data_IF_073106637217
#
_entry.id   IF_073106637217
#
_cell.length_a   1.000
_cell.length_b   1.000
_cell.length_c   1.000
_cell.angle_alpha   90.00
_cell.angle_beta   90.00
_cell.angle_gamma   90.00
#
_symmetry.space_group_name_H-M   'P 1'
#
loop_
_entity.id
_entity.type
_entity.pdbx_description
1 polymer ?
#
# COMPACT_ATOMS: atom_id res chain seq x y z
N UNK A 1 16.40 0.51 19.51
CA UNK A 1 15.75 1.55 19.69
C UNK A 1 15.66 2.59 20.92
N UNK A 2 17.02 3.44 20.49
CA UNK A 2 16.38 4.74 21.57
C UNK A 2 15.85 5.62 21.30
N UNK A 3 14.82 5.84 21.66
CA UNK A 3 14.31 7.18 21.26
C UNK A 3 14.65 8.45 21.95
N UNK A 4 14.42 9.40 21.27
CA UNK A 4 14.37 10.86 21.95
C UNK A 4 14.30 10.76 23.53
N UNK A 5 14.73 11.62 24.68
CA UNK A 5 14.15 11.61 25.79
C UNK A 5 12.58 11.89 26.11
N UNK A 6 12.24 13.08 25.01
CA UNK A 6 10.85 13.34 24.94
C UNK A 6 9.86 12.72 24.16
N UNK A 7 10.69 11.59 23.55
CA UNK A 7 9.46 10.61 22.76
C UNK A 7 9.25 9.50 23.59
N UNK A 8 8.66 8.47 23.40
CA UNK A 8 8.22 6.34 23.64
C UNK A 8 7.74 5.81 22.46
N UNK A 9 8.82 5.20 22.17
CA UNK A 9 8.43 4.54 21.13
C UNK A 9 7.73 2.91 21.33
N UNK A 10 6.68 2.34 21.41
CA UNK A 10 5.72 1.20 21.43
C UNK A 10 6.16 0.57 20.16
N UNK A 11 6.14 -0.99 20.03
CA UNK A 11 5.77 -1.78 19.06
C UNK A 11 4.00 -2.25 19.12
N UNK A 12 3.41 -1.23 18.03
CA UNK A 12 2.18 -1.58 17.78
C UNK A 12 1.81 -2.50 16.94
N UNK A 13 2.57 -3.44 16.57
CA UNK A 13 2.12 -4.68 15.58
C UNK A 13 3.34 -5.45 14.97
N UNK A 14 3.46 -6.75 15.19
CA UNK A 14 4.48 -7.58 14.99
C UNK A 14 3.47 -8.66 13.94
N UNK A 15 4.75 -9.76 13.33
CA UNK A 15 4.30 -11.06 13.00
C UNK A 15 3.52 -11.72 14.04
N UNK A 16 2.60 -12.26 13.80
CA UNK A 16 2.39 -12.94 12.72
C UNK A 16 1.29 -12.14 12.02
N UNK A 17 0.69 -10.80 12.80
CA UNK A 17 -0.24 -9.71 12.02
C UNK A 17 -0.40 -9.42 11.20
N UNK A 18 1.54 -8.93 10.37
CA UNK A 18 1.19 -8.76 9.00
C UNK A 18 2.99 -9.33 8.87
N UNK A 19 3.04 -9.35 7.69
CA UNK A 19 4.13 -9.73 6.88
C UNK A 19 5.38 -8.55 6.11
N UNK A 20 6.25 -8.55 6.55
CA UNK A 20 6.87 -7.77 5.65
C UNK A 20 6.16 -6.50 4.99
N UNK A 21 5.83 -5.48 6.09
CA UNK A 21 5.52 -4.59 5.53
C UNK A 21 6.24 -3.58 4.65
N UNK A 22 5.58 -3.05 3.76
CA UNK A 22 6.60 -2.05 2.47
C UNK A 22 5.76 -0.78 3.00
N UNK A 23 4.67 -0.38 3.13
CA UNK A 23 4.17 1.39 3.60
C UNK A 23 2.88 0.89 3.84
N UNK A 24 2.38 2.08 4.77
CA UNK A 24 1.39 1.98 5.73
C UNK A 24 0.64 3.65 5.47
N UNK A 25 -0.45 3.78 5.96
CA UNK A 25 -1.12 4.66 6.21
C UNK A 25 -2.11 4.50 7.60
N UNK A 26 -2.83 4.98 7.62
CA UNK A 26 -3.68 5.51 8.79
C UNK A 26 -5.29 6.44 8.33
N UNK A 27 -6.45 5.66 8.58
CA UNK A 27 -7.51 5.86 7.95
C UNK A 27 -8.55 7.26 9.36
N UNK A 28 -9.50 7.47 8.91
CA UNK A 28 -10.25 8.38 9.54
C UNK A 28 -10.53 8.06 11.08
N UNK A 29 -10.82 6.57 11.34
CA UNK A 29 -10.55 5.76 12.22
C UNK A 29 -9.85 5.42 13.22
N UNK A 30 -8.33 5.74 12.95
CA UNK A 30 -7.14 5.80 13.31
C UNK A 30 -6.80 4.24 12.78
N UNK A 31 -7.22 3.22 11.93
CA UNK A 31 -6.91 1.55 12.11
C UNK A 31 -5.57 2.10 10.95
N UNK A 32 -4.65 1.51 11.31
CA UNK A 32 -3.49 1.20 10.19
C UNK A 32 -3.42 0.56 9.39
N UNK A 33 -3.32 1.07 8.03
CA UNK A 33 -3.58 0.42 6.50
C UNK A 33 -2.10 -0.49 6.24
N UNK A 34 -2.19 -1.63 5.88
CA UNK A 34 -0.38 -1.99 5.50
C UNK A 34 -0.42 -2.37 4.26
N UNK A 35 0.21 -1.85 3.55
CA UNK A 35 0.60 -2.68 1.93
C UNK A 35 1.91 -4.22 2.28
N UNK A 36 1.76 -5.43 2.26
CA UNK A 36 2.73 -6.54 2.36
C UNK A 36 3.80 -6.66 0.89
N UNK A 37 4.64 -6.97 1.55
CA UNK A 37 6.17 -7.00 0.26
C UNK A 37 6.41 -8.53 0.69
N UNK A 38 5.82 -9.59 0.78
CA UNK A 38 6.63 -11.21 0.72
C UNK A 38 6.63 -11.19 -0.64
N UNK A 39 6.05 -11.27 -1.07
CA UNK A 39 6.52 -11.77 -2.97
C UNK A 39 7.49 -10.46 -3.60
N UNK A 40 8.18 -9.61 -2.56
CA UNK A 40 9.15 -8.81 -3.22
C UNK A 40 10.17 -9.47 -4.29
N UNK A 41 10.70 -8.91 -5.51
CA UNK A 41 11.63 -9.66 -6.15
C UNK A 41 11.13 -10.72 -6.87
N UNK A 42 10.35 -11.17 -7.23
CA UNK A 42 9.46 -12.39 -8.06
C UNK A 42 10.58 -13.23 -8.77
N UNK A 43 11.46 -12.17 -9.28
CA UNK A 43 12.19 -12.61 -10.42
C UNK A 43 13.62 -13.40 -9.97
N UNK A 44 13.66 -13.43 -8.80
CA UNK A 44 14.99 -13.79 -7.51
C UNK A 44 14.67 -15.59 -8.08
N UNK A 45 15.92 -16.04 -7.29
CA UNK A 45 15.53 -17.56 -7.56
C UNK A 45 14.61 -18.17 -6.38
N UNK A 46 14.25 -17.25 -5.36
CA UNK A 46 13.13 -17.92 -4.74
C UNK A 46 11.84 -18.19 -5.05
N UNK A 47 11.55 -17.22 -5.92
CA UNK A 47 10.29 -16.95 -6.13
C UNK A 47 9.34 -16.41 -5.94
N UNK A 48 7.97 -16.92 -5.43
CA UNK A 48 6.94 -16.64 -4.99
C UNK A 48 7.17 -17.53 -3.42
N UNK A 49 7.33 -16.51 -2.75
CA UNK A 49 6.54 -16.94 -1.14
C UNK A 49 5.31 -17.18 -0.79
N UNK A 50 4.66 -15.94 -1.16
CA UNK A 50 3.08 -16.36 -0.71
C UNK A 50 2.47 -16.82 -2.12
N UNK A 51 1.66 -17.77 -2.82
CA UNK A 51 1.25 -18.17 -3.67
C UNK A 51 0.34 -17.46 -4.33
N UNK A 52 -0.53 -17.04 -3.18
CA UNK A 52 -1.92 -16.65 -3.14
C UNK A 52 -1.55 -14.70 -3.88
N UNK A 53 -0.54 -14.24 -3.76
CA UNK A 53 -0.26 -13.04 -3.23
C UNK A 53 -0.16 -12.17 -2.34
N UNK A 54 0.62 -11.06 -2.46
CA UNK A 54 0.68 -10.33 -1.51
C UNK A 54 -0.86 -9.70 -0.66
N UNK A 55 -0.69 -9.22 0.61
CA UNK A 55 -2.12 -8.91 1.24
C UNK A 55 -2.01 -7.32 1.53
N UNK A 56 -3.35 -6.32 1.62
CA UNK A 56 -3.47 -5.07 2.23
C UNK A 56 -3.90 -6.03 3.32
N UNK A 57 -3.43 -5.20 4.82
CA UNK A 57 -4.05 -5.82 6.07
C UNK A 57 -4.71 -4.04 6.49
N UNK A 58 -5.59 -4.65 7.50
CA UNK A 58 -6.62 -3.38 8.25
C UNK A 58 -5.65 -4.00 9.83
N UNK A 59 -4.85 -3.44 10.42
CA UNK A 59 -4.28 -3.52 12.04
C UNK A 59 -5.38 -2.26 12.69
N UNK A 60 -5.87 -2.93 13.95
CA UNK A 60 -7.09 -1.98 14.83
C UNK A 60 -6.34 -2.10 16.14
N UNK A 61 -6.44 -1.10 17.13
CA UNK A 61 -6.50 -1.05 18.61
C UNK A 61 -7.82 -1.24 19.22
N UNK A 62 -8.01 -2.41 19.38
CA UNK A 62 -9.58 -1.80 19.84
C UNK A 62 -10.14 -1.75 21.29
N UNK A 63 -8.93 -1.75 21.94
CA UNK A 63 -9.01 -1.14 23.28
C UNK A 63 -7.84 -0.10 23.89
N UNK A 64 -7.43 0.64 23.12
CA UNK A 64 -6.74 1.81 23.15
C UNK A 64 -5.37 1.57 24.25
N UNK A 65 -4.69 0.27 24.33
CA UNK A 65 -3.44 0.37 24.89
C UNK A 65 -2.33 0.33 24.49
N UNK A 66 -2.46 1.18 22.48
CA UNK A 66 -1.38 1.91 21.84
C UNK A 66 -1.29 0.42 20.91
N UNK A 67 -1.55 -0.29 20.99
CA UNK A 67 -1.35 -1.77 20.46
C UNK A 67 -2.49 -2.93 19.15
N UNK A 68 -2.17 -3.10 18.02
CA UNK A 68 -3.32 -3.60 17.35
C UNK A 68 -3.34 -5.31 18.23
N UNK A 69 -4.59 -5.34 18.31
CA UNK A 69 -5.52 -6.69 19.04
C UNK A 69 -6.05 -7.20 17.92
N UNK A 70 -6.85 -6.85 16.88
CA UNK A 70 -7.21 -6.94 15.44
C UNK A 70 -6.58 -6.79 14.06
N UNK A 71 -6.01 -8.17 13.07
CA UNK A 71 -5.81 -7.65 11.97
C UNK A 71 -6.67 -8.69 11.04
N UNK A 72 -7.10 -7.80 10.01
CA UNK A 72 -7.67 -8.08 8.84
C UNK A 72 -7.54 -8.04 7.42
N UNK A 73 -7.76 -9.16 6.60
CA UNK A 73 -7.42 -9.14 5.14
C UNK A 73 -8.41 -8.27 4.48
N UNK A 74 -8.16 -6.74 3.80
CA UNK A 74 -9.15 -6.55 3.12
C UNK A 74 -8.61 -6.35 1.54
N UNK A 75 -7.40 -7.01 0.96
CA UNK A 75 -7.63 -7.81 -0.28
C UNK A 75 -6.11 -8.49 -0.25
N UNK A 76 -6.46 -9.83 -0.98
CA UNK A 76 -5.07 -10.58 -0.97
C UNK A 76 -4.65 -10.92 -2.94
N UNK A 77 -3.90 -10.54 -3.44
CA UNK A 77 -3.36 -10.75 -4.73
C UNK A 77 -2.67 -10.82 -5.37
N UNK A 78 -2.13 -11.51 -6.94
CA UNK A 78 -1.26 -10.99 -7.09
C UNK A 78 -0.68 -9.71 -7.74
N UNK A 79 -1.91 -9.19 -8.41
CA UNK A 79 -1.96 -7.88 -8.44
C UNK A 79 -1.48 -6.51 -7.39
N UNK A 80 -1.34 -7.19 -5.73
CA UNK A 80 -0.40 -6.00 -5.07
C UNK A 80 0.83 -6.96 -4.50
N UNK A 81 1.08 -7.76 -5.33
CA UNK A 81 2.65 -7.98 -4.74
C UNK A 81 3.83 -6.71 -4.63
N UNK A 82 4.47 -6.71 -3.36
CA UNK A 82 5.41 -6.00 -3.27
C UNK A 82 4.69 -3.80 -3.56
N UNK A 83 3.31 -4.09 -2.96
CA UNK A 83 3.21 -2.84 -3.10
C UNK A 83 3.78 -1.55 -2.28
N UNK A 84 4.33 -1.19 -3.11
CA UNK A 84 5.21 0.52 -2.49
C UNK A 84 4.33 1.44 -2.02
N UNK A 85 3.01 2.03 -2.59
CA UNK A 85 2.08 2.93 -1.93
C UNK A 85 0.94 2.63 -1.53
N UNK A 86 0.59 3.19 -0.39
CA UNK A 86 -0.90 3.05 0.06
C UNK A 86 -1.53 4.74 0.17
N UNK A 87 -2.83 4.90 0.23
CA UNK A 87 -3.51 5.81 0.10
C UNK A 87 -4.70 5.22 0.44
N UNK A 88 -5.54 6.16 1.97
CA UNK A 88 -6.84 5.24 1.97
C UNK A 88 -7.88 6.61 2.32
N UNK A 89 -8.56 6.52 1.96
CA UNK A 89 -9.58 8.08 1.60
C UNK A 89 -11.14 7.21 1.56
N UNK A 90 -11.71 7.24 3.19
CA UNK A 90 -13.23 6.88 3.38
C UNK A 90 -13.27 4.86 2.63
N UNK A 91 -14.29 4.91 1.57
CA UNK A 91 -14.22 4.01 0.80
C UNK A 91 -13.32 3.50 -0.53
N UNK A 92 -12.47 4.27 -0.19
CA UNK A 92 -11.16 3.85 -1.68
C UNK A 92 -10.46 3.98 -0.98
N UNK A 93 -9.30 3.04 -1.35
CA UNK A 93 -7.56 2.13 -1.15
C UNK A 93 -6.93 2.65 -2.75
N UNK A 94 -6.43 3.75 -2.77
CA UNK A 94 -5.26 3.16 -3.57
C UNK A 94 -3.83 2.97 -3.40
N UNK A 95 -3.50 1.94 -4.47
CA UNK A 95 -2.54 1.22 -4.10
C UNK A 95 -1.36 1.76 -5.30
N UNK A 96 -0.62 1.64 -5.09
CA UNK A 96 0.60 1.81 -6.23
C UNK A 96 1.53 -0.01 -5.91
N UNK A 97 1.50 -0.25 -7.17
CA UNK A 97 2.43 -1.57 -7.60
C UNK A 97 2.74 -1.71 -9.18
N UNK A 98 3.50 -1.57 -9.18
CA UNK A 98 4.25 -1.12 -10.93
C UNK A 98 4.15 -1.89 -11.50
N UNK A 99 3.67 -2.18 -12.60
CA UNK A 99 3.94 -0.46 -13.02
C UNK A 99 2.38 0.28 -13.22
N UNK A 100 1.48 -0.35 -12.08
CA UNK A 100 0.29 0.46 -12.12
C UNK A 100 -0.19 0.94 -10.31
N UNK A 101 -0.86 1.94 -10.95
CA UNK A 101 -1.74 2.39 -9.40
C UNK A 101 -3.20 1.71 -9.44
N UNK A 102 -3.13 1.32 -8.67
CA UNK A 102 -4.81 0.56 -8.54
C UNK A 102 -5.44 1.60 -7.28
N UNK A 103 -7.03 1.08 -8.28
CA UNK A 103 -7.81 1.60 -6.92
C UNK A 103 -9.20 0.26 -6.82
N UNK A 104 -9.18 0.60 -5.20
CA UNK A 104 -10.08 -0.69 -4.83
C UNK A 104 -11.23 0.25 -3.85
N UNK A 105 -12.68 -0.67 -3.86
CA UNK A 105 -13.38 0.04 -3.24
C UNK A 105 -14.10 -0.68 -2.14
N UNK A 106 -14.55 -0.08 -0.71
CA UNK A 106 -15.61 -0.96 0.06
C UNK A 106 -16.64 -0.32 0.26
N UNK A 107 -17.60 0.01 -0.37
CA UNK A 107 -18.62 0.87 -0.70
C UNK A 107 -19.64 -0.03 0.42
N UNK A 108 -19.87 -1.07 0.90
CA UNK A 108 -20.46 -1.36 1.82
C UNK A 108 -20.05 -1.55 3.45
N UNK A 109 -18.79 -1.21 3.49
CA UNK A 109 -17.98 -1.05 4.60
C UNK A 109 -17.49 -2.45 5.45
N UNK A 110 -17.36 -3.21 4.60
CA UNK A 110 -16.92 -4.71 5.48
C UNK A 110 -15.86 -5.03 5.68
N UNK A 111 -14.90 -3.65 5.51
CA UNK A 111 -13.62 -3.96 5.54
C UNK A 111 -13.02 -5.17 4.30
N UNK A 112 -13.50 -5.36 3.13
CA UNK A 112 -13.10 -5.98 2.34
C UNK A 112 -13.38 -5.21 0.82
N UNK A 113 -12.66 -5.55 0.30
CA UNK A 113 -12.91 -5.05 -1.01
C UNK A 113 -13.88 -5.48 -2.55
N UNK A 114 -14.44 -4.79 -2.70
CA UNK A 114 -16.05 -5.09 -3.05
C UNK A 114 -15.27 -5.92 -4.61
N UNK A 115 -14.37 -6.17 -5.13
CA UNK A 115 -13.87 -6.69 -5.90
C UNK A 115 -12.58 -5.98 -7.07
N UNK A 116 -12.14 -7.17 -8.12
CA UNK A 116 -11.29 -6.44 -8.24
C UNK A 116 -10.66 -5.12 -9.01
N UNK A 117 -9.42 -4.29 -8.18
CA UNK A 117 -9.35 -2.75 -8.52
C UNK A 117 -8.93 -2.15 -10.07
N UNK A 118 -10.05 -0.86 -10.04
CA UNK A 118 -9.79 -0.17 -11.62
C UNK A 118 -8.46 0.28 -11.76
N UNK A 119 -7.79 0.49 -12.36
CA UNK A 119 -6.77 0.81 -13.15
C UNK A 119 -6.34 2.47 -13.05
N UNK A 120 -6.26 3.12 -12.18
CA UNK A 120 -5.68 4.46 -12.31
C UNK A 120 -4.60 5.17 -13.36
N UNK A 121 -3.41 4.81 -12.79
CA UNK A 121 -2.76 4.83 -14.14
C UNK A 121 -1.72 3.68 -14.52
N UNK A 122 -1.13 3.69 -15.49
CA UNK A 122 -0.52 2.66 -15.83
C UNK A 122 1.29 3.55 -16.22
N UNK A 123 2.04 2.33 -16.51
CA UNK A 123 3.20 2.94 -17.37
C UNK A 123 4.64 3.54 -16.24
N UNK A 124 4.20 3.05 -14.87
CA UNK A 124 4.92 3.38 -13.98
C UNK A 124 6.43 2.72 -13.94
N UNK A 125 7.76 3.41 -14.25
CA UNK A 125 9.01 2.44 -14.40
C UNK A 125 9.58 1.75 -13.12
N UNK A 126 10.92 1.27 -13.08
CA UNK A 126 11.02 0.20 -12.03
C UNK A 126 10.51 -1.49 -12.56
N UNK A 127 11.32 -1.93 -13.01
CA UNK A 127 11.34 -3.50 -12.77
C UNK A 127 11.85 -4.15 -11.30
N UNK A 128 12.31 -3.51 -10.64
CA UNK A 128 12.28 -4.06 -9.62
C UNK A 128 12.07 -3.79 -8.10
N UNK A 129 10.45 -3.57 -8.33
CA UNK A 129 9.75 -2.82 -7.56
C UNK A 129 10.31 -1.83 -6.42
N UNK A 130 11.20 -1.50 -6.25
CA UNK A 130 12.14 -0.74 -5.57
C UNK A 130 12.18 1.28 -6.14
N UNK A 131 11.83 1.09 -7.52
CA UNK A 131 11.66 2.14 -7.93
C UNK A 131 10.72 2.74 -8.72
N UNK A 132 9.50 2.23 -7.98
CA UNK A 132 8.11 2.55 -8.04
C UNK A 132 7.37 3.78 -7.95
N UNK A 133 6.60 3.92 -8.02
CA UNK A 133 5.44 5.39 -7.45
C UNK A 133 5.46 4.49 -5.58
N UNK A 134 5.64 6.00 -4.91
CA UNK A 134 5.95 5.61 -3.72
C UNK A 134 5.17 6.86 -2.75
N UNK A 135 5.24 6.85 -1.25
CA UNK A 135 4.73 8.13 -0.71
C UNK A 135 3.56 8.99 -0.54
N UNK A 136 2.54 7.99 -1.02
CA UNK A 136 1.29 8.93 -1.17
C UNK A 136 0.73 9.36 -0.10
N UNK A 137 0.12 10.69 -0.70
CA UNK A 137 0.29 11.70 0.58
C UNK A 137 -0.78 12.85 -0.15
N UNK A 138 -2.14 12.72 0.86
CA UNK A 138 -2.94 13.77 0.08
C UNK A 138 -2.69 15.33 0.62
N UNK A 139 -2.15 16.45 -0.20
CA UNK A 139 -1.98 17.53 0.36
C UNK A 139 -3.44 18.51 0.52
N UNK A 140 -2.99 19.85 1.45
CA UNK A 140 -4.11 20.16 2.08
C UNK A 140 -5.08 21.27 0.95
N UNK A 141 -4.53 20.99 -0.58
CA UNK A 141 -5.44 20.95 -1.51
C UNK A 141 -6.28 20.20 -2.27
N UNK A 142 -6.58 18.95 -1.51
CA UNK A 142 -7.01 17.69 -2.28
C UNK A 142 -5.97 16.95 -3.29
N UNK A 143 -4.78 17.66 -3.69
CA UNK A 143 -4.54 16.49 -4.31
C UNK A 143 -3.54 15.53 -4.10
N UNK A 144 -3.88 14.52 -4.49
CA UNK A 144 -2.49 13.21 -4.32
C UNK A 144 -1.42 13.63 -4.55
N UNK A 145 -0.62 13.52 -3.84
CA UNK A 145 1.26 13.86 -4.55
C UNK A 145 2.09 12.39 -3.98
N UNK A 146 3.14 12.00 -4.83
CA UNK A 146 3.64 10.69 -5.04
C UNK A 146 4.87 10.95 -5.51
N UNK A 147 5.84 10.07 -4.98
CA UNK A 147 7.15 9.81 -5.55
C UNK A 147 7.46 8.79 -6.00
N UNK A 148 8.15 9.07 -7.52
CA UNK A 148 8.15 7.81 -8.70
C UNK A 148 10.20 7.70 -8.26
N UNK A 149 10.29 6.44 -8.27
CA UNK A 149 12.05 6.51 -8.00
C UNK A 149 12.49 6.76 -9.89
N UNK A 150 14.14 6.37 -9.92
CA UNK A 150 15.01 6.72 -10.54
C UNK A 150 14.90 5.82 -11.99
N UNK A 151 13.86 5.48 -12.04
CA UNK A 151 13.66 4.64 -13.29
C UNK A 151 12.26 5.36 -14.35
N UNK A 152 11.84 6.44 -13.61
CA UNK A 152 10.75 7.60 -14.36
C UNK A 152 9.60 6.81 -15.04
N UNK A 153 9.07 7.45 -15.48
CA UNK A 153 7.57 6.56 -16.13
C UNK A 153 7.25 7.61 -17.69
N UNK A 154 6.73 6.81 -18.09
CA UNK A 154 5.21 7.67 -19.04
C UNK A 154 3.91 7.01 -18.42
N UNK A 155 3.59 7.72 -17.21
CA UNK A 155 2.16 7.83 -17.02
C UNK A 155 0.69 7.96 -18.12
N UNK A 156 0.08 6.72 -18.03
CA UNK A 156 -0.94 6.77 -18.87
C UNK A 156 -2.31 6.68 -18.24
N UNK A 157 -3.37 7.23 -18.18
CA UNK A 157 -4.42 6.72 -17.86
C UNK A 157 -5.39 6.18 -18.36
N UNK A 158 -6.36 5.74 -18.28
CA UNK A 158 -7.84 5.19 -18.55
C UNK A 158 -7.65 5.45 -20.07
N UNK A 159 -8.32 6.76 -20.03
CA UNK A 159 -8.36 7.41 -21.03
C UNK A 159 -7.64 8.08 -22.33
N UNK A 160 -6.23 7.82 -21.86
CA UNK A 160 -5.38 7.50 -22.57
C UNK A 160 -4.56 8.65 -22.92
N UNK A 161 -4.39 9.55 -21.46
CA UNK A 161 -3.86 11.09 -21.35
C UNK A 161 -2.11 10.05 -20.80
N UNK A 162 -1.20 10.61 -21.18
CA UNK A 162 0.08 10.52 -20.91
C UNK A 162 0.56 11.86 -20.26
N UNK A 163 1.65 11.18 -19.22
CA UNK A 163 2.39 12.10 -18.50
C UNK A 163 3.71 11.65 -18.02
N UNK A 164 4.89 12.28 -18.25
CA UNK A 164 6.26 12.29 -18.18
C UNK A 164 6.62 12.30 -17.28
N UNK A 165 7.33 11.57 -16.47
CA UNK A 165 7.83 11.62 -14.97
C UNK A 165 8.99 11.09 -14.94
N UNK A 166 10.08 12.36 -14.89
CA UNK A 166 11.52 12.47 -15.37
C UNK A 166 12.63 12.00 -13.58
#
# INVERSE_FOLDING_TARGET
>A
LIPHPELEATLFASEPMLLNPANMDIDAEGRVWVTEGVNYRLFKPWGKIQPKGDRIRILEDTDGDGKANTAKTFYQGNDVNAALGIAVLGTRVIISCSPKVLLFTDENGDDKADGPPTVLFNGIGGVDHDHGAHAFVFGPDGKLYFNVGNSGGQLKTPDGKKFIVD
#
